data_IF_307209085705
#
_entry.id   IF_307209085705
#
_cell.length_a   1.000
_cell.length_b   1.000
_cell.length_c   1.000
_cell.angle_alpha   90.00
_cell.angle_beta   90.00
_cell.angle_gamma   90.00
#
_symmetry.space_group_name_H-M   'P 1'
#
loop_
_entity.id
_entity.type
_entity.pdbx_description
1 polymer ?
#
# COMPACT_ATOMS: atom_id res chain seq x y z
N UNK A 1 -14.03 0.63 3.61
CA UNK A 1 -13.55 0.42 3.49
C UNK A 1 -12.90 0.49 4.68
N UNK A 2 -12.98 1.62 5.98
CA UNK A 2 -12.80 1.38 7.24
C UNK A 2 -12.53 -0.06 7.92
N UNK A 3 -13.72 -0.45 7.75
CA UNK A 3 -14.42 -1.74 8.42
C UNK A 3 -13.10 -2.49 8.13
N UNK A 4 -12.79 -2.88 6.67
CA UNK A 4 -12.26 -3.96 6.36
C UNK A 4 -10.19 -4.01 6.66
N UNK A 5 -9.85 -2.56 7.46
CA UNK A 5 -8.63 -2.26 7.66
C UNK A 5 -8.64 -3.42 8.82
N UNK A 6 -7.31 -4.20 8.98
CA UNK A 6 -7.33 -4.96 9.72
C UNK A 6 -5.99 -4.05 11.31
N UNK A 7 -6.77 -4.11 12.30
CA UNK A 7 -6.88 -2.85 13.53
C UNK A 7 -5.10 -3.38 13.80
N UNK A 8 -4.57 -4.06 13.99
CA UNK A 8 -2.91 -4.44 14.41
C UNK A 8 -2.23 -3.88 13.30
N UNK A 9 -2.17 -4.43 12.41
CA UNK A 9 -1.11 -3.91 10.98
C UNK A 9 -1.99 -3.36 10.08
N UNK A 10 -2.88 -2.36 9.99
CA UNK A 10 -3.42 -1.97 9.05
C UNK A 10 -3.45 -1.84 7.92
N UNK A 11 -3.42 -3.31 7.21
CA UNK A 11 -2.94 -3.72 6.18
C UNK A 11 -4.83 -3.90 5.46
N UNK A 12 -5.49 -4.35 4.56
CA UNK A 12 -6.51 -4.23 3.78
C UNK A 12 -6.13 -5.61 2.85
N UNK A 13 -7.28 -6.78 2.99
CA UNK A 13 -7.16 -8.00 2.70
C UNK A 13 -7.21 -7.96 1.09
N UNK A 14 -6.13 -8.51 0.53
CA UNK A 14 -6.21 -9.03 -0.70
C UNK A 14 -7.15 -9.94 -0.94
N UNK A 15 -8.16 -9.36 -2.13
CA UNK A 15 -9.12 -10.08 -2.57
C UNK A 15 -9.29 -9.46 -4.05
N UNK A 16 -8.34 -9.34 -5.17
CA UNK A 16 -9.05 -8.87 -6.37
C UNK A 16 -8.44 -10.52 -7.12
N UNK A 17 -9.00 -11.00 -8.12
CA UNK A 17 -9.29 -12.20 -8.98
C UNK A 17 -8.08 -12.54 -9.59
N UNK A 18 -7.17 -11.01 -9.55
CA UNK A 18 -5.81 -11.49 -10.54
C UNK A 18 -5.05 -11.89 -9.43
N UNK A 19 -5.14 -11.34 -7.95
CA UNK A 19 -4.12 -11.45 -7.25
C UNK A 19 -4.29 -12.30 -6.50
N UNK A 20 -3.41 -13.36 -5.84
CA UNK A 20 -3.98 -13.96 -4.46
C UNK A 20 -4.40 -13.84 -3.59
N UNK A 21 -5.39 -13.98 -3.08
CA UNK A 21 -6.23 -13.61 -1.45
C UNK A 21 -5.82 -14.01 -0.16
N UNK A 22 -6.23 -12.91 0.25
CA UNK A 22 -5.28 -13.22 1.84
C UNK A 22 -5.54 -12.42 2.51
N UNK A 23 -5.75 -12.18 4.48
CA UNK A 23 -5.76 -10.81 5.04
C UNK A 23 -4.58 -10.46 5.36
N UNK A 24 -3.55 -11.56 5.31
CA UNK A 24 -1.61 -11.56 5.28
C UNK A 24 -1.29 -10.65 4.18
N UNK A 25 -1.48 -10.98 2.99
CA UNK A 25 -1.49 -10.53 2.35
C UNK A 25 -1.76 -8.74 1.65
N UNK A 26 -0.88 -7.93 1.74
CA UNK A 26 -0.54 -6.64 1.68
C UNK A 26 -0.44 -6.70 -0.07
N UNK A 27 -1.79 -6.08 -0.94
CA UNK A 27 -1.83 -6.46 -2.18
C UNK A 27 -1.55 -4.46 -2.42
N UNK A 28 -0.27 -4.46 -3.76
CA UNK A 28 0.12 -3.32 -3.42
C UNK A 28 -0.15 -2.96 -5.23
N UNK A 29 -0.77 -3.63 -5.83
CA UNK A 29 -1.41 -3.42 -7.25
C UNK A 29 -3.24 -3.23 -7.51
N UNK A 30 -3.54 -3.55 -6.39
CA UNK A 30 -4.90 -3.60 -6.48
C UNK A 30 -6.21 -2.81 -5.14
N UNK A 31 -5.23 -3.22 -4.25
CA UNK A 31 -5.92 -2.57 -2.93
C UNK A 31 -5.39 -1.66 -2.52
N UNK A 32 -3.78 -1.49 -1.88
CA UNK A 32 -2.98 -0.31 -1.06
C UNK A 32 -2.82 0.58 -1.95
N UNK A 33 -2.49 0.46 -2.93
CA UNK A 33 -2.08 1.52 -3.80
C UNK A 33 -3.24 2.90 -4.52
N UNK A 34 -4.55 2.71 -4.43
CA UNK A 34 -5.50 3.21 -4.13
C UNK A 34 -6.23 3.34 -3.20
N UNK A 35 -6.04 2.87 -2.26
CA UNK A 35 -6.93 2.80 -0.70
C UNK A 35 -6.23 3.73 0.64
N UNK A 36 -4.94 4.18 0.16
CA UNK A 36 -4.05 4.57 0.78
C UNK A 36 -3.72 6.19 0.62
N UNK A 37 -4.41 6.34 -0.93
CA UNK A 37 -4.61 8.03 -1.03
C UNK A 37 -5.92 8.03 -1.04
N UNK A 38 -6.82 6.94 -1.42
CA UNK A 38 -7.83 7.48 -1.24
C UNK A 38 -8.66 8.08 0.86
N UNK A 39 -7.67 6.87 1.52
CA UNK A 39 -7.78 7.40 2.57
C UNK A 39 -7.25 8.73 3.35
N UNK A 40 -6.01 8.98 2.69
CA UNK A 40 -5.30 10.81 2.88
C UNK A 40 -6.70 11.75 2.51
N UNK A 41 -6.93 11.50 0.72
CA UNK A 41 -7.91 12.19 0.73
C UNK A 41 -9.80 12.21 1.48
N UNK A 42 -9.87 11.35 1.82
CA UNK A 42 -10.86 11.01 2.96
C UNK A 42 -11.00 11.83 4.45
N UNK A 43 -9.64 11.95 4.82
CA UNK A 43 -8.89 12.53 6.01
C UNK A 43 -9.09 14.42 5.73
N UNK A 44 -8.29 14.45 4.56
CA UNK A 44 -8.86 16.39 3.85
C UNK A 44 -10.22 16.23 4.01
N UNK A 45 -11.02 15.41 3.45
CA UNK A 45 -12.50 15.84 2.52
C UNK A 45 -13.85 15.59 4.01
N UNK A 46 -13.28 14.83 4.66
CA UNK A 46 -14.31 14.83 6.36
C UNK A 46 -13.74 14.72 7.74
N UNK A 47 -14.91 15.22 8.62
CA UNK A 47 -14.62 15.81 9.75
C UNK A 47 -14.49 14.48 10.51
N UNK A 48 -13.75 13.47 10.35
CA UNK A 48 -14.06 12.37 10.94
C UNK A 48 -12.12 11.41 11.48
N UNK A 49 -12.37 11.82 12.18
CA UNK A 49 -10.68 11.41 12.50
C UNK A 49 -10.52 9.63 12.55
N UNK A 50 -11.31 8.83 12.38
CA UNK A 50 -10.78 7.48 11.96
C UNK A 50 -10.25 7.43 10.37
N UNK A 51 -10.61 8.74 9.18
CA UNK A 51 -9.66 8.02 8.38
C UNK A 51 -8.50 8.51 8.27
N UNK A 52 -7.62 10.11 9.06
CA UNK A 52 -6.81 10.25 9.57
C UNK A 52 -6.06 9.03 10.01
N UNK A 53 -6.29 8.01 10.99
CA UNK A 53 -5.78 7.22 12.35
C UNK A 53 -5.74 6.26 10.80
N UNK A 54 -6.41 5.40 9.99
CA UNK A 54 -6.66 4.81 9.06
C UNK A 54 -5.50 4.62 7.56
N UNK A 55 -5.31 6.40 7.62
CA UNK A 55 -4.21 6.78 6.32
C UNK A 55 -2.86 6.55 7.30
N UNK A 56 -2.91 7.23 8.42
CA UNK A 56 -1.51 6.80 9.25
C UNK A 56 -1.13 5.45 9.18
N UNK A 57 -1.78 4.31 9.65
CA UNK A 57 -1.92 3.16 9.83
C UNK A 57 -1.18 2.45 8.84
N UNK A 58 -1.91 2.44 7.63
CA UNK A 58 -1.45 1.94 6.35
C UNK A 58 -0.27 2.95 5.70
N UNK A 59 -0.38 3.89 5.91
CA UNK A 59 1.32 4.86 5.45
C UNK A 59 2.65 3.91 6.20
N UNK A 60 2.46 3.94 7.53
CA UNK A 60 3.61 2.99 8.24
C UNK A 60 3.62 1.90 7.87
N UNK A 61 2.81 0.72 7.44
CA UNK A 61 2.80 -0.88 6.59
C UNK A 61 3.19 -0.18 5.28
N UNK A 62 2.86 1.12 4.63
CA UNK A 62 3.92 0.50 3.14
C UNK A 62 5.23 1.49 3.37
N UNK A 63 5.30 1.76 4.39
CA UNK A 63 6.90 2.57 4.49
C UNK A 63 7.54 1.51 4.67
N UNK A 64 7.24 0.70 6.11
CA UNK A 64 8.01 -0.21 6.70
C UNK A 64 8.45 -1.81 5.55
N UNK A 65 7.58 -1.86 4.46
CA UNK A 65 8.11 -3.10 3.81
C UNK A 65 8.49 -2.57 2.37
N UNK A 66 8.86 -1.24 2.72
CA UNK A 66 9.78 -0.78 1.28
C UNK A 66 11.21 -1.87 1.35
N UNK A 67 11.52 -1.87 -0.08
CA UNK A 67 12.49 -2.87 -0.16
C UNK A 67 13.64 -2.42 -0.06
N UNK A 68 14.59 -2.79 0.36
CA UNK A 68 16.01 -2.52 1.25
C UNK A 68 17.32 -3.72 0.37
N UNK A 69 16.89 -4.45 -0.61
CA UNK A 69 17.86 -5.28 -1.44
C UNK A 69 18.45 -4.45 -1.79
N UNK A 70 20.03 -4.54 -2.47
CA UNK A 70 21.42 -3.70 -2.49
C UNK A 70 21.17 -3.63 -4.45
N UNK A 71 20.24 -4.00 -4.81
CA UNK A 71 19.93 -3.39 -6.33
C UNK A 71 19.40 -2.32 -6.63
N UNK A 72 19.91 -1.45 -7.44
CA UNK A 72 19.90 0.05 -7.07
C UNK A 72 17.93 0.12 -7.75
N UNK A 73 17.80 -0.64 -8.63
CA UNK A 73 16.33 -0.21 -9.09
C UNK A 73 15.51 -1.02 -7.92
N UNK A 74 15.74 -1.83 -7.12
CA UNK A 74 14.82 -2.09 -5.81
C UNK A 74 15.33 -1.43 -4.10
N UNK A 75 16.12 -0.52 -4.11
CA UNK A 75 16.11 0.38 -2.97
C UNK A 75 15.46 1.20 -2.58
N UNK A 76 14.32 1.10 -1.78
CA UNK A 76 13.40 2.02 -1.87
C UNK A 76 11.93 1.79 -2.66
N UNK A 77 12.16 0.22 -3.47
CA UNK A 77 10.70 0.27 -4.06
C UNK A 77 9.45 -0.27 -3.75
N UNK A 78 8.62 -0.12 -3.95
CA UNK A 78 7.21 -1.26 -3.50
C UNK A 78 7.32 -2.48 -5.01
N UNK A 79 7.22 -3.81 -4.12
CA UNK A 79 6.92 -4.90 -5.20
C UNK A 79 5.38 -5.21 -4.84
N UNK A 80 5.06 -5.87 -6.05
CA UNK A 80 3.20 -6.50 -5.94
C UNK A 80 2.54 -6.40 -5.24
N UNK A 81 3.11 -7.72 -4.16
CA UNK A 81 2.76 -8.48 -2.93
C UNK A 81 3.82 -8.67 -1.81
N UNK A 82 3.66 -8.11 -0.67
CA UNK A 82 3.92 -8.42 0.69
C UNK A 82 3.36 -9.39 1.04
N UNK A 83 4.38 -10.66 1.95
CA UNK A 83 3.27 -11.37 2.75
C UNK A 83 3.73 -11.12 4.07
N UNK A 84 2.56 -10.65 5.14
CA UNK A 84 3.05 -10.47 6.89
C UNK A 84 3.72 -11.35 7.69
N UNK A 85 3.04 -12.86 7.23
CA UNK A 85 3.01 -14.16 8.14
C UNK A 85 4.48 -14.33 7.68
N UNK A 86 4.98 -14.49 6.32
CA UNK A 86 6.65 -14.61 6.15
C UNK A 86 7.68 -13.52 5.91
N UNK A 87 6.84 -12.09 6.13
CA UNK A 87 8.22 -10.94 7.02
C UNK A 87 8.72 -10.66 5.30
N UNK A 88 8.04 -11.10 3.78
CA UNK A 88 8.50 -10.39 2.53
C UNK A 88 8.16 -10.66 1.98
N UNK A 89 8.62 -10.24 0.48
CA UNK A 89 7.96 -10.32 -0.83
C UNK A 89 7.20 -11.44 -1.27
N UNK A 90 5.94 -11.73 -1.15
CA UNK A 90 4.78 -12.72 -1.18
C UNK A 90 3.99 -12.96 -3.07
N UNK A 91 2.86 -13.77 -2.77
CA UNK A 91 2.16 -13.69 -4.12
C UNK A 91 2.50 -14.16 -4.80
N UNK A 92 3.61 -15.34 -5.01
CA UNK A 92 4.21 -16.25 -5.93
C UNK A 92 4.58 -15.67 -6.86
N UNK A 93 5.26 -16.19 -7.82
CA UNK A 93 6.32 -16.00 -9.08
C UNK A 93 5.40 -16.15 -10.31
N UNK A 94 3.50 -16.70 -10.79
CA UNK A 94 3.22 -16.77 -11.25
C UNK A 94 1.72 -16.25 -11.24
N UNK A 95 1.81 -15.11 -9.98
CA UNK A 95 0.52 -14.39 -10.49
C UNK A 95 0.71 -12.97 -10.77
N UNK A 96 0.18 -12.11 -11.63
CA UNK A 96 0.01 -10.92 -11.67
C UNK A 96 -0.02 -10.21 -10.52
N UNK A 97 1.34 -9.22 -9.94
CA UNK A 97 1.61 -8.61 -8.94
C UNK A 97 2.38 -9.23 -7.68
N UNK A 98 2.82 -10.62 -8.25
CA UNK A 98 3.58 -11.42 -7.14
C UNK A 98 4.86 -10.86 -6.68
N UNK A 99 5.67 -11.39 -6.55
CA UNK A 99 7.18 -11.27 -5.40
C UNK A 99 7.88 -10.41 -6.17
N UNK A 100 7.74 -10.39 -7.37
CA UNK A 100 9.07 -10.00 -8.59
C UNK A 100 8.53 -8.87 -9.50
N UNK A 101 6.98 -8.69 -9.24
CA UNK A 101 6.55 -7.56 -10.02
C UNK A 101 6.70 -6.12 -9.50
N UNK A 102 7.42 -5.48 -10.13
CA UNK A 102 7.21 -3.73 -10.13
C UNK A 102 7.15 -3.49 -11.19
N UNK A 103 6.26 -2.35 -10.63
CA UNK A 103 4.77 -1.67 -11.73
C UNK A 103 5.66 -0.33 -11.34
N UNK A 104 6.56 0.86 -12.06
CA UNK A 104 6.28 2.27 -11.63
C UNK A 104 4.86 3.36 -11.63
N UNK A 105 3.87 2.67 -12.69
CA UNK A 105 2.90 2.96 -12.80
C UNK A 105 1.36 3.02 -12.27
N UNK A 106 1.67 1.88 -11.87
CA UNK A 106 -0.08 0.64 -11.23
C UNK A 106 0.83 1.07 -9.49
N UNK A 107 1.80 0.89 -8.87
CA UNK A 107 2.00 0.72 -7.56
C UNK A 107 3.15 1.77 -7.21
N UNK A 108 4.40 2.37 -7.61
CA UNK A 108 4.99 2.90 -6.76
C UNK A 108 4.67 4.61 -7.18
N UNK A 109 4.25 4.73 -8.49
CA UNK A 109 3.79 6.31 -8.63
C UNK A 109 2.65 6.71 -7.39
N UNK A 110 1.71 6.06 -7.59
CA UNK A 110 0.34 6.26 -6.31
C UNK A 110 1.25 6.03 -5.06
N UNK A 111 1.51 4.86 -4.86
CA UNK A 111 2.38 4.89 -3.35
C UNK A 111 3.19 6.39 -3.06
N UNK A 112 4.23 6.48 -4.16
CA UNK A 112 5.16 7.94 -3.85
C UNK A 112 4.42 9.01 -3.98
N UNK A 113 3.47 8.95 -4.65
CA UNK A 113 2.40 10.32 -4.19
C UNK A 113 1.54 10.48 -3.21
N UNK A 114 1.04 9.43 -2.73
CA UNK A 114 0.45 9.61 -0.96
C UNK A 114 1.92 9.39 -0.41
N UNK A 115 3.09 9.29 -0.57
CA UNK A 115 4.33 9.46 0.76
C UNK A 115 4.72 10.74 0.39
N UNK A 116 4.94 11.78 -1.04
CA UNK A 116 5.15 12.78 -1.34
C UNK A 116 3.93 13.47 -0.62
N UNK A 117 2.40 13.37 -0.22
CA UNK A 117 1.44 14.33 -0.19
C UNK A 117 1.49 14.47 1.42
N UNK A 118 1.74 13.05 1.93
CA UNK A 118 1.96 12.95 3.37
C UNK A 118 3.01 14.07 4.07
N UNK A 119 4.48 14.09 3.23
CA UNK A 119 5.45 15.02 3.62
C UNK A 119 5.75 16.15 3.50
N UNK A 120 4.55 16.82 2.23
CA UNK A 120 4.30 18.21 2.44
C UNK A 120 2.99 18.58 2.84
N UNK A 121 2.33 17.86 3.43
CA UNK A 121 0.89 18.22 4.19
C UNK A 121 0.03 18.02 2.84
N UNK A 122 0.38 17.77 1.84
CA UNK A 122 -0.87 17.71 0.92
C UNK A 122 -1.25 16.17 0.66
N UNK A 123 -2.54 16.36 -0.25
CA UNK A 123 -2.97 15.17 -0.56
C UNK A 123 -3.45 15.27 -2.16
N UNK A 124 -4.27 13.96 -2.65
CA UNK A 124 -4.48 14.43 -4.43
C UNK A 124 -5.15 15.05 -4.47
N UNK A 125 -6.03 15.62 -3.58
CA UNK A 125 -7.17 16.49 -4.34
C UNK A 125 -6.47 17.91 -4.13
N UNK A 126 -5.55 18.35 -3.54
CA UNK A 126 -5.02 19.55 -3.86
C UNK A 126 -4.19 20.00 -4.74
N UNK A 127 -3.99 18.74 -5.81
CA UNK A 127 -4.02 19.29 -7.53
C UNK A 127 -5.04 19.05 -7.97
#
# INVERSE_FOLDING_TARGET
MLALIDPVTGNLPSQHFETPSGGHLVDLIYTVNWALPALQCSAALFDDARYRAAAERLLRLVLEIQDRSPEAHLGGCWRGMYDLNAGGWGGGDCYEGGANSIYSGWTNAPLGWAVAGHLSGRTLIDY
#
